data_IF_664886517617
#
_entry.id   IF_664886517617
#
_cell.length_a   1.000
_cell.length_b   1.000
_cell.length_c   1.000
_cell.angle_alpha   90.00
_cell.angle_beta   90.00
_cell.angle_gamma   90.00
#
_symmetry.space_group_name_H-M   'P 1'
#
loop_
_entity.id
_entity.type
_entity.pdbx_description
1 polymer ?
#
# COMPACT_ATOMS: atom_id res chain seq x y z
N UNK A 1 6.01 1.93 22.86
CA UNK A 1 4.66 2.19 20.83
C UNK A 1 5.59 0.50 20.61
N UNK A 2 4.20 -0.13 19.93
CA UNK A 2 4.64 -1.03 19.35
C UNK A 2 5.38 -0.69 18.00
N UNK A 3 6.02 -1.27 17.06
CA UNK A 3 6.84 -1.35 15.97
C UNK A 3 5.41 -1.23 14.93
N UNK A 4 5.46 -0.47 13.67
CA UNK A 4 4.44 -0.77 12.58
C UNK A 4 4.69 -2.15 12.16
N UNK A 5 3.23 -2.25 11.57
CA UNK A 5 3.27 -3.34 10.60
C UNK A 5 3.25 -2.66 9.23
N UNK A 6 3.78 -3.57 8.40
CA UNK A 6 3.58 -3.48 6.88
C UNK A 6 2.64 -4.23 5.91
N UNK A 7 1.82 -3.29 5.11
CA UNK A 7 0.91 -4.46 4.61
C UNK A 7 0.90 -3.80 2.75
N UNK A 8 0.39 -4.83 2.18
CA UNK A 8 0.39 -4.71 0.54
C UNK A 8 -0.96 -4.24 0.47
N UNK A 9 -2.04 -3.35 -0.13
CA UNK A 9 -3.18 -3.47 -0.46
C UNK A 9 -3.21 -3.18 -2.18
N UNK A 10 -3.82 -4.52 -2.61
CA UNK A 10 -4.80 -4.42 -3.75
C UNK A 10 -5.74 -3.85 -4.16
N UNK A 11 -5.46 -2.81 -4.85
CA UNK A 11 -6.65 -2.28 -5.94
C UNK A 11 -7.00 -2.09 -7.29
N UNK A 12 -8.14 -3.16 -7.44
CA UNK A 12 -8.68 -3.38 -8.46
C UNK A 12 -9.00 -2.15 -9.79
N UNK A 13 -9.85 -2.36 -11.02
CA UNK A 13 -9.98 -1.03 -11.35
C UNK A 13 -11.25 -0.44 -11.23
N UNK A 14 -11.07 0.86 -10.50
CA UNK A 14 -12.12 1.44 -9.50
C UNK A 14 -13.44 2.11 -9.87
N UNK A 15 -14.26 1.08 -9.41
CA UNK A 15 -15.62 1.89 -9.94
C UNK A 15 -16.35 2.57 -8.57
N UNK A 16 -16.30 3.89 -8.71
CA UNK A 16 -16.98 4.35 -7.53
C UNK A 16 -18.55 4.26 -7.87
N UNK A 17 -18.89 4.09 -6.91
CA UNK A 17 -18.51 4.81 -5.00
C UNK A 17 -18.26 3.29 -4.71
N UNK A 18 -18.29 2.01 -5.32
CA UNK A 18 -18.29 0.46 -4.60
C UNK A 18 -16.87 0.23 -4.24
N UNK A 19 -16.15 0.92 -5.16
CA UNK A 19 -14.67 0.68 -4.97
C UNK A 19 -13.90 1.76 -5.39
N UNK A 20 -12.66 1.62 -4.30
CA UNK A 20 -11.83 3.24 -4.05
C UNK A 20 -10.95 3.32 -5.37
N UNK A 21 -10.70 4.80 -5.32
CA UNK A 21 -9.18 5.11 -5.88
C UNK A 21 -7.87 4.78 -4.64
N UNK A 22 -6.67 4.77 -5.20
CA UNK A 22 -5.91 4.70 -4.51
C UNK A 22 -5.39 5.93 -3.40
N UNK A 23 -5.88 7.05 -4.17
CA UNK A 23 -5.72 8.42 -3.92
C UNK A 23 -6.87 8.94 -2.72
N UNK A 24 -7.77 8.19 -2.41
CA UNK A 24 -9.18 8.39 -1.99
C UNK A 24 -8.67 8.47 0.02
N UNK A 25 -7.79 7.96 0.42
CA UNK A 25 -7.50 7.69 1.38
C UNK A 25 -8.24 6.59 2.10
N UNK A 26 -9.49 5.69 1.43
CA UNK A 26 -10.11 5.07 1.57
C UNK A 26 -9.68 3.46 1.23
N UNK A 27 -9.84 2.56 2.07
CA UNK A 27 -9.59 1.17 1.73
C UNK A 27 -10.85 0.25 2.04
N UNK A 28 -11.86 0.14 1.04
CA UNK A 28 -12.69 -1.23 1.62
C UNK A 28 -11.62 -2.96 0.73
N UNK A 29 -11.53 -2.95 1.37
CA UNK A 29 -11.02 -4.66 0.99
C UNK A 29 -12.04 -5.96 1.24
N UNK A 30 -11.86 -6.91 -0.01
CA UNK A 30 -13.12 -8.17 0.37
C UNK A 30 -13.64 -8.45 1.72
N UNK A 31 -14.76 -8.69 1.99
CA UNK A 31 -15.44 -8.88 3.03
C UNK A 31 -14.88 -10.05 3.24
N UNK A 32 -14.71 -11.46 2.44
CA UNK A 32 -13.93 -12.77 2.80
C UNK A 32 -12.70 -12.62 3.49
N UNK A 33 -12.19 -11.23 3.67
CA UNK A 33 -10.81 -11.10 4.16
C UNK A 33 -11.18 -10.75 5.29
N UNK A 34 -12.07 -10.39 6.06
CA UNK A 34 -12.19 -9.75 7.45
C UNK A 34 -11.71 -10.61 8.58
N UNK A 35 -11.66 -10.20 9.82
CA UNK A 35 -11.15 -8.96 10.31
C UNK A 35 -9.51 -8.42 9.55
N UNK A 36 -9.11 -6.79 10.02
CA UNK A 36 -8.23 -6.89 9.06
C UNK A 36 -7.49 -6.20 10.59
N UNK A 37 -5.74 -7.21 10.80
CA UNK A 37 -5.18 -6.78 11.64
C UNK A 37 -4.22 -5.54 11.73
N UNK A 38 -5.01 -4.61 10.78
CA UNK A 38 -4.15 -3.13 10.98
C UNK A 38 -4.88 -2.11 12.11
N UNK A 39 -4.03 -1.23 12.39
CA UNK A 39 -4.29 -0.15 13.59
C UNK A 39 -3.16 0.74 13.06
N UNK A 40 -3.49 1.89 13.41
CA UNK A 40 -3.11 3.60 13.12
C UNK A 40 -1.63 3.74 13.52
N UNK A 41 -0.84 3.98 12.28
CA UNK A 41 0.71 4.05 11.91
C UNK A 41 1.41 2.99 11.22
N UNK A 42 0.22 1.54 11.21
CA UNK A 42 1.18 0.51 10.09
C UNK A 42 0.90 1.70 8.57
N UNK A 43 1.94 0.67 7.93
CA UNK A 43 1.69 0.94 6.84
C UNK A 43 1.48 0.32 5.18
N UNK A 44 0.90 0.93 4.68
CA UNK A 44 0.64 0.27 3.50
C UNK A 44 1.19 0.24 2.54
N UNK A 45 1.51 -0.48 1.23
CA UNK A 45 2.34 -0.29 -0.03
C UNK A 45 0.90 -0.28 -0.90
N UNK A 46 0.22 0.33 -1.77
CA UNK A 46 -1.13 0.70 -2.29
C UNK A 46 -0.75 0.10 -3.22
N UNK A 47 -0.79 -1.05 -4.05
CA UNK A 47 -0.82 -2.08 -5.51
C UNK A 47 -1.64 -1.95 -6.27
N UNK A 48 -1.81 -1.87 -7.40
CA UNK A 48 -2.80 -1.49 -8.64
C UNK A 48 -2.66 -2.41 -9.70
N UNK A 49 -3.57 -3.19 -9.81
CA UNK A 49 -3.56 -4.46 -10.88
C UNK A 49 -3.78 -3.75 -12.42
N UNK A 50 -4.02 -4.80 -13.04
CA UNK A 50 -3.70 -4.07 -14.73
C UNK A 50 -5.06 -3.57 -15.17
N UNK A 51 -5.79 -4.08 -14.34
CA UNK A 51 -7.38 -2.96 -14.60
C UNK A 51 -7.18 -1.62 -14.62
N UNK A 52 -6.51 -0.71 -13.42
CA UNK A 52 -6.57 0.42 -12.96
C UNK A 52 -5.44 1.03 -14.14
N UNK A 53 -6.20 1.89 -14.65
CA UNK A 53 -6.10 3.14 -16.11
C UNK A 53 -4.52 3.60 -15.57
N UNK A 54 -5.02 4.61 -15.07
CA UNK A 54 -3.26 5.61 -14.48
C UNK A 54 -2.11 4.76 -13.84
N UNK A 55 -2.08 3.29 -12.95
CA UNK A 55 -1.05 2.72 -12.60
C UNK A 55 -1.26 1.18 -12.81
N UNK A 56 -1.59 0.95 -13.54
CA UNK A 56 -1.54 -0.35 -14.22
C UNK A 56 -0.44 -1.16 -13.96
N UNK A 57 -0.44 -2.33 -12.93
CA UNK A 57 0.65 -3.36 -12.07
C UNK A 57 1.61 -2.35 -11.96
N UNK A 58 1.66 -1.63 -10.81
CA UNK A 58 2.00 -0.40 -9.99
C UNK A 58 1.84 -0.06 -8.74
N UNK A 59 3.17 0.32 -7.87
CA UNK A 59 2.15 0.71 -6.54
C UNK A 59 2.41 2.60 -6.77
N UNK A 60 1.66 3.43 -7.08
CA UNK A 60 2.39 4.58 -7.14
C UNK A 60 2.49 5.94 -5.61
N UNK A 61 2.16 4.83 -4.57
CA UNK A 61 2.06 5.81 -3.14
C UNK A 61 2.01 4.73 -2.18
N UNK A 62 2.63 5.17 -0.77
CA UNK A 62 1.94 4.23 0.28
C UNK A 62 0.66 5.02 0.88
N UNK A 63 0.15 4.34 1.53
CA UNK A 63 -0.59 4.82 2.87
C UNK A 63 -0.51 4.85 4.22
N UNK A 64 -0.43 5.53 5.38
CA UNK A 64 -0.34 5.57 6.28
C UNK A 64 -1.52 5.86 6.96
N UNK A 65 -2.06 4.25 7.90
CA UNK A 65 -3.49 3.85 8.68
C UNK A 65 -3.49 4.92 9.58
N UNK A 66 -4.65 5.74 9.26
CA UNK A 66 -5.04 6.76 10.34
C UNK A 66 -6.57 6.00 11.18
N UNK A 67 -6.91 5.42 10.82
CA UNK A 67 -8.04 4.06 11.29
C UNK A 67 -8.54 2.99 10.83
N UNK A 68 -8.45 1.79 11.56
CA UNK A 68 -9.07 0.66 10.92
C UNK A 68 -10.67 0.62 11.45
N UNK A 69 -11.40 0.14 11.05
CA UNK A 69 -13.08 -0.47 11.11
C UNK A 69 -13.17 -1.40 10.97
N UNK A 70 -14.62 -2.11 11.11
CA UNK A 70 -14.58 -4.00 10.90
C UNK A 70 -14.59 -4.17 9.50
N UNK A 71 -14.70 -3.07 7.79
CA UNK A 71 -14.64 -2.67 7.00
C UNK A 71 -14.26 -1.99 5.87
N UNK A 72 -13.32 -1.12 6.72
CA UNK A 72 -12.82 -0.32 5.60
C UNK A 72 -11.65 0.17 6.39
N UNK A 73 -10.66 0.70 5.91
CA UNK A 73 -8.92 1.37 6.57
C UNK A 73 -8.93 2.57 6.02
N UNK A 74 -9.05 3.65 6.98
CA UNK A 74 -9.12 5.49 6.84
C UNK A 74 -7.27 5.79 6.76
N UNK A 75 -7.14 5.50 5.73
CA UNK A 75 -5.29 6.13 5.73
C UNK A 75 -5.00 7.42 4.72
N UNK A 76 -3.47 7.92 5.20
CA UNK A 76 -3.59 9.31 4.25
C UNK A 76 -2.45 8.49 3.32
N UNK A 77 -2.88 9.16 2.14
CA UNK A 77 -2.44 9.13 1.16
C UNK A 77 -1.20 9.95 0.40
N UNK A 78 0.28 9.00 0.34
CA UNK A 78 1.33 9.61 0.21
C UNK A 78 2.07 9.04 -1.39
N UNK A 79 2.01 10.33 -1.97
CA UNK A 79 2.14 9.93 -3.67
C UNK A 79 4.37 9.48 -3.76
N UNK A 80 4.43 8.67 -3.92
CA UNK A 80 5.76 8.48 -4.56
C UNK A 80 5.92 8.96 -5.84
N UNK A 81 7.30 8.83 -5.57
CA UNK A 81 8.23 10.35 -6.70
C UNK A 81 8.47 9.49 -8.10
N UNK A 82 8.22 8.44 -8.14
CA UNK A 82 7.80 7.29 -9.36
C UNK A 82 6.87 5.66 -8.55
N UNK A 83 6.12 5.42 -9.49
CA UNK A 83 5.21 4.08 -9.08
C UNK A 83 6.32 3.30 -9.32
N UNK A 84 6.41 2.41 -8.22
CA UNK A 84 6.60 1.28 -8.44
C UNK A 84 6.56 0.11 -8.96
N UNK A 85 7.12 -0.59 -10.31
CA UNK A 85 6.32 -1.48 -11.00
C UNK A 85 6.01 -3.06 -10.54
N UNK A 86 5.13 -3.84 -10.44
CA UNK A 86 5.35 -4.78 -9.89
C UNK A 86 6.23 -5.77 -9.92
N UNK A 87 7.36 -5.90 -11.33
CA UNK A 87 8.77 -6.63 -11.63
C UNK A 87 9.63 -6.46 -10.28
N UNK A 88 9.95 -5.22 -10.05
CA UNK A 88 10.36 -4.71 -8.57
C UNK A 88 9.95 -4.85 -7.62
N UNK A 89 9.03 -4.87 -7.20
CA UNK A 89 8.45 -5.28 -6.16
C UNK A 89 8.79 -6.84 -5.84
N UNK A 90 8.14 -7.90 -7.08
CA UNK A 90 8.29 -9.22 -6.73
C UNK A 90 10.08 -9.39 -6.45
N UNK A 91 10.77 -8.97 -7.15
CA UNK A 91 12.38 -9.00 -7.32
C UNK A 91 13.13 -9.13 -5.48
N UNK A 92 12.09 -8.20 -4.68
CA UNK A 92 12.69 -6.95 -3.93
C UNK A 92 11.91 -7.80 -2.42
N UNK A 93 10.97 -8.53 -2.58
CA UNK A 93 10.21 -9.21 -1.47
C UNK A 93 11.26 -10.40 -1.40
N UNK A 94 11.07 -10.84 -0.01
CA UNK A 94 11.23 -11.97 0.29
C UNK A 94 10.43 -13.28 -0.04
N UNK A 95 10.41 -14.59 -0.62
CA UNK A 95 10.10 -15.54 -1.01
C UNK A 95 8.53 -15.57 -0.18
N UNK A 96 8.21 -15.76 1.02
CA UNK A 96 7.39 -15.74 1.42
C UNK A 96 6.10 -14.39 1.55
N UNK A 97 6.99 -13.45 0.87
CA UNK A 97 6.01 -12.30 0.79
C UNK A 97 5.76 -12.30 -0.53
N UNK A 98 6.48 -12.96 -1.69
CA UNK A 98 6.17 -12.84 -2.95
C UNK A 98 5.65 -14.07 -3.44
N UNK A 99 5.53 -15.12 -2.12
CA UNK A 99 4.09 -16.58 -2.98
C UNK A 99 3.15 -15.50 -2.02
N UNK A 100 2.89 -14.71 -1.17
CA UNK A 100 1.55 -13.97 -1.24
C UNK A 100 0.95 -13.07 -2.25
N UNK A 101 2.12 -12.28 -2.91
CA UNK A 101 2.09 -11.33 -3.93
C UNK A 101 1.58 -12.22 -5.13
N UNK A 102 2.24 -13.35 -5.77
CA UNK A 102 1.53 -14.28 -6.83
C UNK A 102 0.63 -14.97 -7.04
N UNK A 103 0.08 -14.98 -5.07
CA UNK A 103 -1.24 -15.48 -5.41
C UNK A 103 -2.63 -14.30 -5.37
N UNK A 104 -2.42 -13.21 -5.85
CA UNK A 104 -3.38 -12.04 -6.02
C UNK A 104 -4.13 -12.54 -7.30
N UNK A 105 -5.61 -12.63 -7.04
CA UNK A 105 -6.12 -12.65 -8.22
C UNK A 105 -6.71 -11.32 -8.32
N UNK A 106 -6.20 -10.64 -9.41
CA UNK A 106 -6.97 -9.62 -10.45
C UNK A 106 -7.83 -8.72 -9.77
N UNK A 107 -8.70 -9.30 -9.45
CA UNK A 107 -9.90 -8.84 -9.81
C UNK A 107 -11.00 -8.63 -8.34
N UNK A 108 -9.37 -9.11 -6.69
CA UNK A 108 -9.87 -8.90 -5.44
C UNK A 108 -9.28 -7.79 -4.64
N UNK A 109 -9.83 -7.29 -3.89
CA UNK A 109 -9.22 -6.26 -2.93
C UNK A 109 -8.59 -7.18 -2.11
N UNK A 110 -7.50 -7.16 -1.86
CA UNK A 110 -6.69 -7.99 -0.82
C UNK A 110 -5.64 -6.96 -0.01
N UNK A 111 -6.10 -7.51 0.94
CA UNK A 111 -4.78 -7.14 2.04
C UNK A 111 -4.05 -8.03 3.30
N UNK A 112 -2.76 -7.71 2.97
CA UNK A 112 -2.08 -9.13 3.80
C UNK A 112 -0.71 -8.21 4.11
N UNK A 113 -0.18 -8.75 5.37
CA UNK A 113 0.87 -8.19 6.08
C UNK A 113 2.08 -8.46 5.75
N UNK A 114 3.06 -7.98 5.11
CA UNK A 114 4.50 -8.13 4.43
C UNK A 114 5.75 -7.97 5.35
N UNK A 115 6.88 -8.65 5.44
CA UNK A 115 8.06 -7.97 6.32
C UNK A 115 8.32 -6.53 6.05
N UNK A 116 8.84 -5.59 7.24
CA UNK A 116 9.91 -4.65 7.01
C UNK A 116 10.84 -4.39 5.98
N UNK A 117 11.56 -5.60 5.76
CA UNK A 117 12.88 -5.43 4.77
C UNK A 117 12.13 -6.03 2.94
N UNK A 118 11.02 -6.39 3.02
CA UNK A 118 9.99 -6.08 1.76
C UNK A 118 9.87 -4.95 1.26
N UNK A 119 8.99 -4.63 2.27
CA UNK A 119 8.76 -3.39 2.09
C UNK A 119 10.09 -2.10 1.78
N UNK A 120 10.61 -1.95 2.27
CA UNK A 120 11.93 -0.91 2.62
C UNK A 120 12.57 -1.62 1.08
N UNK A 121 12.69 -2.77 0.88
CA UNK A 121 13.40 -3.17 -0.38
C UNK A 121 12.67 -2.85 -1.73
N UNK A 122 11.34 -2.71 -2.04
CA UNK A 122 10.23 -2.42 -2.57
C UNK A 122 10.59 -1.18 -3.22
N UNK A 123 10.45 -0.44 -2.13
CA UNK A 123 10.33 1.95 -2.09
C UNK A 123 11.96 1.48 -2.61
N UNK A 124 13.27 1.05 -2.60
CA UNK A 124 14.16 1.43 -3.23
C UNK A 124 14.79 2.93 -2.76
N UNK A 125 15.02 3.65 -3.83
CA UNK A 125 15.69 5.04 -3.70
C UNK A 125 14.59 6.12 -3.41
N UNK A 126 12.91 5.62 -3.42
CA UNK A 126 12.03 6.34 -4.06
C UNK A 126 11.76 7.34 -2.73
N UNK A 127 11.08 8.54 -2.99
CA UNK A 127 10.91 9.58 -2.20
C UNK A 127 9.20 9.51 -2.05
N UNK A 128 8.72 10.20 -0.91
CA UNK A 128 7.45 10.39 -0.65
C UNK A 128 7.40 12.13 -0.48
N UNK A 129 6.64 12.65 -1.32
CA UNK A 129 6.26 13.97 -0.81
C UNK A 129 4.91 14.26 0.27
N UNK A 130 5.07 14.73 1.29
CA UNK A 130 4.26 14.97 2.47
C UNK A 130 3.27 16.43 2.04
N UNK A 131 2.02 16.26 2.45
CA UNK A 131 0.95 17.22 2.18
C UNK A 131 1.25 18.49 3.08
N UNK A 132 1.61 19.70 2.53
CA UNK A 132 2.03 20.86 3.31
C UNK A 132 3.24 20.81 3.57
N UNK A 133 4.73 19.78 2.76
CA UNK A 133 5.73 19.73 2.78
C UNK A 133 6.44 20.27 1.58
N UNK A 134 7.12 21.93 1.20
CA UNK A 134 7.97 22.61 0.17
C UNK A 134 8.97 21.15 -0.06
N UNK A 135 9.63 20.04 0.03
CA UNK A 135 10.18 19.32 -0.22
C UNK A 135 10.39 17.58 -0.10
N UNK A 136 10.25 16.55 -1.15
CA UNK A 136 10.41 15.47 -1.06
C UNK A 136 11.43 14.97 0.23
N UNK A 137 10.85 13.75 0.74
CA UNK A 137 11.86 13.48 2.04
C UNK A 137 11.66 11.77 1.40
N UNK A 138 12.79 11.02 1.92
CA UNK A 138 13.09 9.48 1.62
C UNK A 138 12.03 8.55 2.29
N UNK A 139 11.61 7.73 2.12
CA UNK A 139 10.19 7.28 2.53
C UNK A 139 10.65 6.68 4.59
N UNK A 140 12.29 5.92 3.99
CA UNK A 140 12.54 5.73 5.26
C UNK A 140 12.86 7.01 6.71
N UNK A 141 12.78 7.93 6.32
CA UNK A 141 12.86 9.01 7.21
C UNK A 141 11.54 9.58 7.56
N UNK A 142 10.84 9.86 6.54
CA UNK A 142 9.00 9.93 6.51
C UNK A 142 8.79 8.86 7.72
N UNK A 143 8.73 7.62 7.44
CA UNK A 143 8.67 6.87 8.63
C UNK A 143 9.51 6.92 9.77
N UNK A 144 10.11 8.22 10.31
CA UNK A 144 10.64 7.98 11.79
C UNK A 144 10.00 9.35 12.42
N UNK A 145 9.52 10.06 11.78
CA UNK A 145 9.09 11.63 11.73
C UNK A 145 7.94 11.46 13.07
N UNK A 146 7.15 10.27 13.30
CA UNK A 146 6.48 10.00 14.31
C UNK A 146 6.20 9.79 15.74
#
# INVERSE_FOLDING_TARGET
>A
MNPPKYFVAVFGDPNPPNKDTVESGVYHPDPDCVPFPTRPGDVILLYCTGGYRDYAMASPGIGIVLKSGDQTIQYRYLALSKPIAIHDIKRKFHATDAEKFDNIRFSTFWLFEISRESFVGALGDRTVTWPGADRSTAVSDAMRLK
#
